data_IF_988361037240
#
_entry.id   IF_988361037240
#
_cell.length_a   1.000
_cell.length_b   1.000
_cell.length_c   1.000
_cell.angle_alpha   90.00
_cell.angle_beta   90.00
_cell.angle_gamma   90.00
#
_symmetry.space_group_name_H-M   'P 1'
#
loop_
_entity.id
_entity.type
_entity.pdbx_description
1 polymer ?
#
# COMPACT_ATOMS: atom_id res chain seq x y z
N UNK A 1 -8.27 -20.20 28.65
CA UNK A 1 -8.95 -20.21 27.32
C UNK A 1 -7.97 -18.78 26.67
N UNK A 2 -7.00 -19.24 25.91
CA UNK A 2 -6.24 -18.47 25.19
C UNK A 2 -6.92 -17.18 23.92
N UNK A 3 -6.77 -16.18 24.27
CA UNK A 3 -7.38 -15.02 23.30
C UNK A 3 -5.95 -14.90 22.74
N UNK A 4 -6.24 -16.24 21.32
CA UNK A 4 -5.26 -15.42 19.64
C UNK A 4 -5.50 -13.87 19.20
N UNK A 5 -4.62 -13.26 19.24
CA UNK A 5 -4.70 -11.94 18.79
C UNK A 5 -4.97 -12.11 17.04
N UNK A 6 -5.44 -11.52 16.63
CA UNK A 6 -5.72 -11.72 15.37
C UNK A 6 -4.35 -11.48 14.52
N UNK A 7 -3.85 -12.51 14.02
CA UNK A 7 -2.53 -12.28 13.12
C UNK A 7 -2.38 -11.42 12.03
N UNK A 8 -1.48 -10.01 12.29
CA UNK A 8 -1.81 -8.95 11.59
C UNK A 8 -1.24 -9.67 10.72
N UNK A 9 -1.98 -9.99 9.26
CA UNK A 9 -1.58 -10.61 8.27
C UNK A 9 -0.40 -9.76 7.47
N UNK A 10 0.65 -10.24 7.23
CA UNK A 10 1.90 -9.68 6.59
C UNK A 10 0.90 -8.88 5.28
N UNK A 11 1.30 -8.09 5.15
CA UNK A 11 0.95 -6.92 3.88
C UNK A 11 1.45 -8.13 2.37
N UNK A 12 2.46 -8.13 2.24
CA UNK A 12 2.92 -9.11 1.23
C UNK A 12 2.07 -10.44 1.45
N UNK A 13 1.64 -11.14 1.98
CA UNK A 13 0.99 -12.27 2.21
C UNK A 13 -0.43 -11.74 1.48
N UNK A 14 -0.76 -10.66 2.32
CA UNK A 14 -2.22 -10.13 1.11
C UNK A 14 -2.20 -10.03 -0.09
N UNK A 15 -1.20 -9.37 -0.61
CA UNK A 15 -0.71 -8.84 -1.92
C UNK A 15 -0.55 -10.40 -2.59
N UNK A 16 -0.10 -11.50 -2.24
CA UNK A 16 0.12 -12.31 -3.09
C UNK A 16 -1.26 -13.46 -2.66
N UNK A 17 -2.20 -13.45 -2.10
CA UNK A 17 -3.20 -13.77 -1.91
C UNK A 17 -4.55 -13.01 -2.80
N UNK A 18 -3.96 -11.63 -3.12
CA UNK A 18 -4.89 -11.05 -3.77
C UNK A 18 -4.58 -11.29 -5.10
N UNK A 19 -3.99 -11.69 -5.53
CA UNK A 19 -3.08 -11.63 -7.29
C UNK A 19 -3.21 -13.50 -7.35
N UNK A 20 -2.71 -14.40 -6.36
CA UNK A 20 -2.93 -15.86 -6.58
C UNK A 20 -3.83 -16.51 -5.64
N UNK A 21 -4.86 -16.44 -5.78
CA UNK A 21 -6.49 -16.78 -4.88
C UNK A 21 -5.95 -18.20 -4.99
N UNK A 22 -6.50 -18.93 -3.95
CA UNK A 22 -5.83 -20.25 -3.97
C UNK A 22 -4.46 -21.36 -4.24
N UNK A 23 -3.93 -20.75 -4.22
CA UNK A 23 -2.55 -20.85 -4.81
C UNK A 23 -1.67 -21.08 -3.51
N UNK A 24 -1.18 -21.99 -2.49
CA UNK A 24 -0.29 -21.84 -1.51
C UNK A 24 1.01 -21.49 -2.23
N UNK A 25 1.77 -21.01 -1.37
CA UNK A 25 3.44 -20.28 -1.42
C UNK A 25 4.18 -21.78 -2.61
N UNK A 26 3.84 -22.61 -1.56
CA UNK A 26 4.59 -23.56 -2.30
C UNK A 26 4.83 -24.21 -3.47
N UNK A 27 3.30 -23.91 -3.97
CA UNK A 27 2.87 -24.60 -5.43
C UNK A 27 3.22 -23.23 -6.41
N UNK A 28 3.34 -22.05 -6.00
CA UNK A 28 3.61 -20.58 -6.40
C UNK A 28 5.26 -21.04 -6.94
N UNK A 29 5.57 -21.10 -5.83
CA UNK A 29 7.54 -21.42 -6.02
C UNK A 29 7.62 -22.47 -7.04
N UNK A 30 6.94 -23.62 -6.91
CA UNK A 30 7.04 -24.78 -7.36
C UNK A 30 6.61 -24.23 -9.41
N UNK A 31 5.23 -23.24 -9.71
CA UNK A 31 5.15 -22.55 -10.89
C UNK A 31 6.47 -21.68 -11.18
N UNK A 32 6.95 -21.45 -10.40
CA UNK A 32 7.88 -20.16 -11.16
C UNK A 32 9.03 -20.62 -11.25
N UNK A 33 9.62 -21.76 -10.59
CA UNK A 33 11.06 -22.52 -10.52
C UNK A 33 11.64 -22.07 -9.14
N UNK A 34 11.12 -21.27 -8.64
CA UNK A 34 11.43 -20.77 -7.36
C UNK A 34 11.95 -21.86 -6.40
N UNK A 35 13.26 -22.04 -5.80
CA UNK A 35 13.57 -23.03 -4.81
C UNK A 35 12.46 -22.87 -3.45
N UNK A 36 12.60 -24.10 -3.28
CA UNK A 36 11.47 -24.60 -1.80
C UNK A 36 11.82 -23.34 -0.66
N UNK A 37 10.83 -22.58 -0.70
CA UNK A 37 11.50 -21.74 0.82
C UNK A 37 12.08 -20.47 0.38
N UNK A 38 12.07 -20.33 -1.38
CA UNK A 38 12.36 -18.95 -1.42
C UNK A 38 11.45 -17.65 -1.13
N UNK A 39 9.92 -17.52 -1.53
CA UNK A 39 8.95 -17.07 -0.80
C UNK A 39 8.43 -17.06 0.51
N UNK A 40 8.72 -18.22 1.23
CA UNK A 40 8.11 -19.13 2.37
C UNK A 40 8.28 -18.05 3.37
N UNK A 41 9.88 -18.30 3.70
CA UNK A 41 10.83 -17.04 3.97
C UNK A 41 11.25 -15.77 4.20
N UNK A 42 10.35 -15.33 3.40
CA UNK A 42 10.18 -13.95 3.36
C UNK A 42 8.98 -13.41 4.39
N UNK A 43 7.61 -14.25 4.83
CA UNK A 43 6.68 -14.27 4.78
C UNK A 43 6.82 -14.81 6.72
N UNK A 44 7.60 -15.15 7.05
CA UNK A 44 8.54 -15.48 8.36
C UNK A 44 8.16 -14.43 9.43
N UNK A 45 7.11 -14.26 10.41
CA UNK A 45 7.18 -13.35 11.49
C UNK A 45 8.46 -13.45 12.14
N UNK A 46 9.63 -14.93 12.60
CA UNK A 46 10.36 -14.66 12.88
C UNK A 46 11.97 -14.19 12.23
N UNK A 47 11.77 -13.69 11.01
CA UNK A 47 12.88 -12.75 10.80
C UNK A 47 13.22 -11.39 10.44
N UNK A 48 12.17 -10.79 11.47
CA UNK A 48 11.99 -9.30 12.05
C UNK A 48 11.63 -8.57 10.73
N UNK A 49 11.74 -7.15 11.02
CA UNK A 49 11.57 -6.30 9.66
C UNK A 49 13.56 -6.19 8.61
N UNK A 50 13.58 -7.39 8.58
CA UNK A 50 14.75 -7.24 7.64
C UNK A 50 14.49 -7.26 6.26
N UNK A 51 14.21 -6.36 5.67
CA UNK A 51 13.88 -5.54 4.46
C UNK A 51 14.12 -6.44 3.37
N UNK A 52 13.88 -7.02 2.58
CA UNK A 52 14.51 -7.65 1.72
C UNK A 52 15.26 -7.26 0.38
N UNK A 53 16.39 -7.56 0.06
CA UNK A 53 16.93 -7.09 -1.33
C UNK A 53 16.21 -6.77 -2.34
N UNK A 54 16.88 -5.61 -3.81
CA UNK A 54 16.14 -5.07 -4.27
C UNK A 54 15.70 -6.07 -5.10
N UNK A 55 16.78 -6.96 -6.09
CA UNK A 55 16.69 -8.72 -6.74
C UNK A 55 15.25 -9.60 -6.10
N UNK A 56 15.34 -9.56 -4.75
CA UNK A 56 14.15 -10.34 -4.11
C UNK A 56 12.95 -9.68 -4.60
N UNK A 57 12.53 -7.96 -4.32
CA UNK A 57 11.57 -7.56 -4.68
C UNK A 57 11.06 -7.61 -5.87
N UNK A 58 11.91 -7.63 -7.28
CA UNK A 58 11.92 -7.48 -8.35
C UNK A 58 11.42 -8.71 -8.62
N UNK A 59 12.25 -10.15 -8.27
CA UNK A 59 12.05 -11.35 -8.74
C UNK A 59 10.71 -11.40 -8.48
N UNK A 60 9.95 -10.88 -7.30
CA UNK A 60 8.44 -11.21 -6.19
C UNK A 60 7.62 -10.54 -6.97
N UNK A 61 7.75 -9.35 -7.72
CA UNK A 61 6.95 -8.49 -8.63
C UNK A 61 7.22 -9.23 -9.91
N UNK A 62 8.07 -9.74 -10.57
CA UNK A 62 7.76 -10.56 -12.17
C UNK A 62 6.65 -11.38 -11.79
N UNK A 63 7.15 -12.77 -10.61
CA UNK A 63 5.95 -13.38 -10.36
C UNK A 63 4.84 -13.57 -10.17
N UNK A 64 4.41 -12.12 -9.41
CA UNK A 64 3.03 -11.93 -9.19
C UNK A 64 2.52 -10.94 -10.66
N UNK A 65 2.98 -10.65 -11.89
CA UNK A 65 3.20 -9.78 -12.84
C UNK A 65 2.34 -8.72 -12.16
N UNK A 66 3.23 -8.11 -11.12
CA UNK A 66 3.08 -6.84 -10.74
C UNK A 66 4.30 -6.01 -10.93
N UNK A 67 4.24 -4.29 -10.29
CA UNK A 67 4.91 -3.00 -10.31
C UNK A 67 5.91 -3.62 -9.23
N UNK A 68 7.28 -3.16 -9.53
CA UNK A 68 8.57 -3.55 -8.39
C UNK A 68 7.69 -2.56 -7.34
N UNK A 69 7.66 -1.27 -7.56
CA UNK A 69 7.12 -0.69 -6.46
C UNK A 69 6.08 -0.81 -5.79
N UNK A 70 5.15 -1.34 -5.95
CA UNK A 70 4.00 -2.20 -5.57
C UNK A 70 4.57 -2.95 -4.59
N UNK A 71 4.94 -3.97 -5.02
CA UNK A 71 5.36 -4.97 -4.25
C UNK A 71 6.57 -4.59 -2.98
N UNK A 72 7.66 -3.51 -3.13
CA UNK A 72 8.17 -2.90 -2.45
C UNK A 72 7.63 -2.02 -1.11
N UNK A 73 6.69 -1.08 -1.66
CA UNK A 73 5.60 -0.85 -0.44
C UNK A 73 5.00 -1.60 0.86
N UNK A 74 4.62 -2.93 -0.15
CA UNK A 74 4.50 -4.22 1.19
C UNK A 74 5.21 -4.46 1.63
N UNK A 75 6.36 -4.36 1.44
CA UNK A 75 7.59 -4.86 2.45
C UNK A 75 8.15 -3.74 3.07
N UNK A 76 7.96 -2.29 2.93
CA UNK A 76 7.83 -1.48 3.54
C UNK A 76 6.77 -1.44 4.62
N UNK A 77 5.69 -1.31 4.53
CA UNK A 77 4.51 -1.58 5.64
C UNK A 77 5.08 -2.82 6.64
N UNK A 78 5.15 -3.91 6.52
CA UNK A 78 5.57 -5.03 6.97
C UNK A 78 6.95 -4.70 7.77
N UNK A 79 7.32 -4.07 7.09
CA UNK A 79 8.87 -3.35 7.97
C UNK A 79 8.74 -2.14 8.74
N UNK A 80 7.50 -1.51 9.27
CA UNK A 80 6.98 -0.61 9.45
C UNK A 80 7.60 0.82 8.82
N UNK A 81 8.45 0.80 7.69
CA UNK A 81 8.80 1.93 7.14
C UNK A 81 8.18 2.63 6.02
N UNK A 82 6.73 2.73 6.05
CA UNK A 82 5.74 2.94 5.39
C UNK A 82 4.20 3.11 5.52
N UNK A 83 4.24 3.49 6.68
CA UNK A 83 3.30 4.05 7.47
C UNK A 83 3.58 5.31 7.61
N UNK A 84 3.10 6.24 6.26
CA UNK A 84 3.21 7.84 6.81
C UNK A 84 2.82 7.93 8.15
N UNK A 85 3.38 8.77 8.36
CA UNK A 85 3.53 9.79 9.68
C UNK A 85 2.16 10.73 10.12
N UNK A 86 1.69 9.78 9.75
CA UNK A 86 -0.26 10.75 9.89
C UNK A 86 -0.33 10.84 11.14
N UNK A 87 -0.64 12.34 11.02
CA UNK A 87 -1.07 12.88 12.37
C UNK A 87 -2.35 12.20 12.68
N UNK A 88 -3.06 12.59 13.71
CA UNK A 88 -4.30 11.99 14.45
C UNK A 88 -5.73 12.40 13.34
N UNK A 89 -5.59 13.24 13.23
CA UNK A 89 -6.75 13.72 11.61
C UNK A 89 -6.43 13.06 10.74
N UNK A 90 -5.26 12.52 10.01
CA UNK A 90 -5.21 11.79 8.96
C UNK A 90 -5.56 10.39 9.26
N UNK A 91 -5.09 9.61 10.34
CA UNK A 91 -5.52 8.34 10.84
C UNK A 91 -6.97 8.36 11.35
N UNK A 92 -7.79 9.33 11.82
CA UNK A 92 -9.67 9.49 12.01
C UNK A 92 -9.70 9.52 10.60
N UNK A 93 -9.61 10.31 9.27
CA UNK A 93 -9.90 10.33 8.32
C UNK A 93 -10.07 8.99 7.53
N UNK A 94 -8.57 7.97 7.58
CA UNK A 94 -8.42 6.82 7.20
C UNK A 94 -9.49 5.62 7.72
N UNK A 95 -9.78 5.85 9.53
CA UNK A 95 -10.49 5.15 9.96
C UNK A 95 -12.17 4.79 8.88
N UNK A 96 -12.48 6.46 9.70
CA UNK A 96 -13.78 6.74 8.84
C UNK A 96 -13.94 6.41 7.36
N UNK A 97 -13.20 6.08 6.61
CA UNK A 97 -12.86 6.42 4.77
C UNK A 97 -13.74 4.70 5.13
N UNK A 98 -13.00 3.74 5.62
CA UNK A 98 -12.37 2.57 5.91
C UNK A 98 -14.25 1.55 6.11
N UNK A 99 -14.77 2.64 6.82
CA UNK A 99 -15.75 2.36 7.58
C UNK A 99 -17.00 2.14 6.36
N UNK A 100 -17.15 3.23 5.38
CA UNK A 100 -17.85 3.56 4.43
C UNK A 100 -17.73 2.07 3.21
N UNK A 101 -18.77 1.90 2.96
CA UNK A 101 -19.41 1.17 1.67
C UNK A 101 -18.07 1.62 0.53
N UNK A 102 -17.98 0.22 -0.68
CA UNK A 102 -17.37 0.88 -1.85
C UNK A 102 -17.79 2.12 -2.74
N UNK A 103 -19.32 2.65 -2.82
CA UNK A 103 -20.15 3.38 -3.41
C UNK A 103 -19.49 4.77 -2.74
N UNK A 104 -20.00 4.97 -1.25
CA UNK A 104 -19.33 5.78 -0.89
C UNK A 104 -18.06 6.30 -0.35
N UNK A 105 -17.10 5.24 -0.66
CA UNK A 105 -15.89 5.57 -0.33
C UNK A 105 -15.70 6.13 -2.01
N UNK A 106 -15.86 5.48 -3.24
CA UNK A 106 -15.75 5.85 -4.60
C UNK A 106 -16.23 7.65 -4.63
N UNK A 107 -17.47 7.64 -3.86
CA UNK A 107 -17.54 9.60 -4.03
C UNK A 107 -17.28 10.07 -3.08
N UNK A 108 -16.66 9.81 -1.66
CA UNK A 108 -15.65 10.81 -1.10
C UNK A 108 -14.12 10.79 -1.78
N UNK A 109 -13.66 9.89 -2.76
CA UNK A 109 -12.49 10.45 -3.43
C UNK A 109 -12.78 10.99 -4.93
N UNK A 110 -14.21 11.55 -5.46
CA UNK A 110 -14.41 12.47 -6.30
C UNK A 110 -14.76 13.49 -5.76
N UNK A 111 -15.17 13.37 -4.53
CA UNK A 111 -15.57 14.81 -3.93
C UNK A 111 -14.04 15.50 -3.30
N UNK A 112 -12.80 14.83 -2.94
CA UNK A 112 -11.53 15.20 -2.81
C UNK A 112 -10.83 15.89 -3.92
N UNK A 113 -11.24 15.25 -5.16
CA UNK A 113 -10.48 15.23 -6.45
C UNK A 113 -11.42 16.80 -6.66
N UNK A 114 -12.58 17.13 -6.55
CA UNK A 114 -13.44 18.28 -6.73
C UNK A 114 -12.69 19.04 -5.88
N UNK A 115 -12.54 18.91 -4.77
CA UNK A 115 -11.99 19.99 -4.20
C UNK A 115 -10.13 20.57 -4.58
N UNK A 116 -9.46 19.59 -4.82
CA UNK A 116 -8.27 19.59 -5.16
C UNK A 116 -8.34 20.58 -6.59
N UNK A 117 -9.03 20.11 -7.34
CA UNK A 117 -9.32 21.04 -8.74
C UNK A 117 -9.61 22.59 -8.16
N UNK A 118 -10.35 22.87 -7.60
CA UNK A 118 -11.04 24.16 -6.60
C UNK A 118 -9.90 24.76 -6.52
N UNK A 119 -8.55 24.02 -5.41
CA UNK A 119 -7.29 25.10 -4.68
C UNK A 119 -6.35 25.19 -5.48
N UNK A 120 -5.99 24.06 -6.63
CA UNK A 120 -5.37 24.53 -7.82
C UNK A 120 -5.60 25.76 -8.87
N UNK A 121 -6.97 25.79 -8.93
CA UNK A 121 -7.31 27.17 -9.85
C UNK A 121 -7.44 28.05 -8.74
N UNK A 122 -7.72 28.06 -7.31
CA UNK A 122 -7.45 29.63 -6.75
C UNK A 122 -5.82 29.99 -6.65
N UNK A 123 -5.23 28.69 -6.28
CA UNK A 123 -3.64 29.34 -6.53
C UNK A 123 -3.20 29.77 -7.55
N UNK A 124 -3.30 29.35 -8.89
CA UNK A 124 -3.18 29.87 -9.83
C UNK A 124 -3.85 31.36 -10.42
N UNK A 125 -4.85 31.92 -9.86
CA UNK A 125 -5.42 33.14 -9.60
C UNK A 125 -4.93 33.78 -8.96
N UNK A 126 -3.57 34.15 -8.51
CA UNK A 126 -2.78 35.73 -7.90
C UNK A 126 -3.34 36.57 -8.60
N UNK A 127 -4.06 37.73 -8.23
CA UNK A 127 -4.23 38.98 -9.43
C UNK A 127 -2.76 39.46 -9.35
N UNK A 128 -2.83 39.59 -10.59
CA UNK A 128 -1.43 40.55 -10.91
C UNK A 128 -1.72 41.87 -10.30
N UNK A 129 -0.86 42.62 -9.62
CA UNK A 129 -1.43 43.67 -8.98
C UNK A 129 -1.08 45.04 -9.89
N UNK A 130 -2.22 45.60 -10.17
CA UNK A 130 -2.73 46.88 -10.86
C UNK A 130 -1.91 47.91 -10.40
N UNK A 131 -0.71 47.94 -11.57
CA UNK A 131 0.52 48.61 -11.31
C UNK A 131 -0.28 50.21 -11.60
N UNK A 132 -0.97 50.91 -10.70
CA UNK A 132 -1.77 52.14 -11.08
C UNK A 132 -0.38 53.16 -10.94
N UNK A 133 -0.09 53.28 -12.46
CA UNK A 133 0.82 54.48 -12.87
C UNK A 133 0.18 55.60 -13.55
N UNK A 134 -0.65 56.71 -12.87
CA UNK A 134 -0.44 57.72 -13.14
C UNK A 134 -0.92 59.28 -12.65
#
# INVERSE_FOLDING_TARGET
>A
MSTAEPRSHSHVEALIRARCPGVSIKELERRHGVQAGGIANLLKPSRGARFPRLDTIERLAAILGLDTAKVFHAFALDAGLGAPDLTDTELDLVARFRRLGEQDQSRALALISALETVAHTLDGHAPAATSDQV
#
